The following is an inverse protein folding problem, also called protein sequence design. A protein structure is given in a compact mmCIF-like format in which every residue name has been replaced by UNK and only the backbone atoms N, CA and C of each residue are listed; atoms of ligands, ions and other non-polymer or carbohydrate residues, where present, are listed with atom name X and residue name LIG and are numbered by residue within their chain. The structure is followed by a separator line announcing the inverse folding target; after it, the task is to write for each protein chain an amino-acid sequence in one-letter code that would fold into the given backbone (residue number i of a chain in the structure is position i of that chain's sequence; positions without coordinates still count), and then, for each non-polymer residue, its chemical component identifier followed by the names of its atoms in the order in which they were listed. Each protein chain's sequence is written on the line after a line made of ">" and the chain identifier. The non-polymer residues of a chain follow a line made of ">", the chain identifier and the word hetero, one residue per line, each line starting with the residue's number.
data_IF_025560280848
#
_entry.id   IF_025560280848
#
_cell.length_a   1.000
_cell.length_b   1.000
_cell.length_c   1.000
_cell.angle_alpha   90.00
_cell.angle_beta   90.00
_cell.angle_gamma   90.00
#
_symmetry.space_group_name_H-M   'P 1'
#
loop_
_entity.id
_entity.type
_entity.pdbx_description
1 polymer ?
#
# COMPACT_ATOMS: atom_id res chain seq x y z
N UNK A 1 -6.90 14.14 14.54
CA UNK A 1 -7.78 13.01 14.40
C UNK A 1 -7.75 12.18 13.67
N UNK A 2 -8.49 10.71 13.37
CA UNK A 2 -8.28 9.69 12.59
C UNK A 2 -8.29 9.63 10.90
N UNK A 3 -9.30 10.47 10.23
CA UNK A 3 -9.41 11.11 9.49
C UNK A 3 -8.68 11.39 8.75
N UNK A 4 -7.84 12.43 9.30
CA UNK A 4 -6.30 13.35 8.70
C UNK A 4 -5.35 12.18 9.08
N UNK A 5 -5.28 11.35 9.65
CA UNK A 5 -3.94 10.60 9.82
C UNK A 5 -4.30 9.14 8.59
N UNK A 6 -5.47 9.15 8.28
CA UNK A 6 -5.69 8.04 6.94
C UNK A 6 -5.39 8.88 5.95
N UNK A 7 -5.93 10.16 5.69
CA UNK A 7 -5.84 10.81 4.66
C UNK A 7 -4.22 11.05 4.16
N UNK A 8 -3.49 11.84 5.29
CA UNK A 8 -1.92 12.26 4.96
C UNK A 8 -0.78 10.81 5.25
N UNK A 9 -1.36 9.54 5.62
CA UNK A 9 -1.06 7.93 5.52
C UNK A 9 0.02 8.41 7.02
N UNK A 10 -0.40 8.92 8.00
CA UNK A 10 0.18 9.49 9.16
C UNK A 10 0.78 8.62 10.29
N UNK A 11 2.05 7.97 9.89
CA UNK A 11 2.89 6.78 10.72
C UNK A 11 3.02 7.37 12.27
N UNK A 12 3.22 8.62 13.09
CA UNK A 12 3.00 8.91 14.02
C UNK A 12 1.51 8.42 14.75
N UNK A 13 0.45 8.93 13.98
CA UNK A 13 -0.77 8.29 14.59
C UNK A 13 -0.95 6.81 15.14
N UNK A 14 -0.17 6.32 14.12
CA UNK A 14 -0.86 4.76 13.95
C UNK A 14 0.27 4.27 14.56
N UNK A 15 1.18 4.20 14.92
CA UNK A 15 2.60 3.96 15.95
C UNK A 15 1.91 4.26 17.62
N UNK A 16 1.17 5.28 17.58
CA UNK A 16 1.07 6.38 19.14
C UNK A 16 -0.33 5.31 19.42
N UNK A 17 -1.32 4.59 18.73
CA UNK A 17 -2.73 4.22 18.15
C UNK A 17 -2.16 2.33 18.75
N UNK A 18 -1.00 1.94 18.00
CA UNK A 18 -0.63 0.25 18.13
C UNK A 18 0.17 0.54 19.97
N UNK A 19 0.69 1.58 20.26
CA UNK A 19 1.40 1.57 21.27
C UNK A 19 0.07 1.11 22.64
N UNK A 20 -0.55 2.09 22.73
CA UNK A 20 -1.89 2.13 22.75
C UNK A 20 -2.82 0.85 23.02
N UNK A 21 -2.90 0.40 22.22
CA UNK A 21 -3.84 -0.79 22.12
C UNK A 21 -2.66 -1.70 22.50
N UNK A 22 -1.77 -2.43 22.40
CA UNK A 22 -0.77 -3.16 22.73
C UNK A 22 -0.22 -2.85 24.25
N UNK A 23 -0.26 -1.47 24.95
CA UNK A 23 0.17 -1.56 26.10
C UNK A 23 -1.17 -1.81 27.23
N UNK A 24 -2.11 -1.96 26.80
CA UNK A 24 -3.65 -1.63 27.39
C UNK A 24 -3.80 -2.90 29.10
N UNK A 25 -4.07 -1.64 29.71
CA UNK A 25 -3.96 -2.19 31.33
C UNK A 25 -4.63 -3.43 31.55
N UNK A 26 -6.23 -3.46 30.90
CA UNK A 26 -6.59 -4.39 31.05
C UNK A 26 -6.64 -5.79 30.82
N UNK A 27 -5.06 -5.87 30.25
CA UNK A 27 -4.93 -7.25 29.95
C UNK A 27 -3.89 -7.41 30.74
N UNK A 28 -3.52 -8.50 31.08
CA UNK A 28 -2.52 -9.69 32.42
C UNK A 28 -1.21 -9.11 31.78
N UNK A 29 -0.60 -8.84 30.31
CA UNK A 29 0.47 -8.77 29.93
C UNK A 29 0.54 -8.39 28.32
N UNK A 30 1.57 -8.02 28.26
CA UNK A 30 2.02 -7.03 26.96
C UNK A 30 1.80 -8.30 25.72
N UNK A 31 1.89 -9.53 25.56
CA UNK A 31 1.43 -10.90 25.29
C UNK A 31 0.09 -11.38 24.89
N UNK A 32 -0.77 -10.73 26.51
CA UNK A 32 -2.44 -11.44 26.20
C UNK A 32 -2.82 -10.26 25.06
N UNK A 33 -2.20 -9.26 25.50
CA UNK A 33 -2.66 -7.90 24.99
C UNK A 33 -2.30 -7.61 23.37
N UNK A 34 -1.35 -8.36 22.67
CA UNK A 34 -1.04 -8.68 21.38
C UNK A 34 -1.75 -9.87 20.48
N UNK A 35 -2.08 -10.98 21.50
CA UNK A 35 -2.85 -11.93 20.99
C UNK A 35 -4.06 -11.69 20.76
N UNK A 36 -4.67 -10.51 21.57
CA UNK A 36 -6.37 -10.36 21.10
C UNK A 36 -6.21 -9.15 19.99
N UNK A 37 -4.75 -8.47 19.91
CA UNK A 37 -4.83 -7.61 18.74
C UNK A 37 -4.71 -8.58 17.25
N UNK A 38 -3.74 -9.52 17.35
CA UNK A 38 -3.84 -10.15 16.18
C UNK A 38 -4.99 -11.18 16.30
N UNK A 39 -5.69 -11.62 16.74
CA UNK A 39 -7.02 -12.32 16.55
C UNK A 39 -7.72 -11.34 15.82
N UNK A 40 -7.68 -10.16 16.82
CA UNK A 40 -9.20 -8.92 16.00
C UNK A 40 -8.09 -8.92 13.95
N UNK A 41 -6.78 -8.60 14.05
CA UNK A 41 -6.49 -8.88 12.47
C UNK A 41 -6.75 -10.21 12.02
N UNK A 42 -6.99 -11.03 12.19
CA UNK A 42 -6.91 -12.14 11.74
C UNK A 42 -8.74 -12.50 11.29
N UNK A 43 -9.58 -11.77 12.31
CA UNK A 43 -10.86 -11.88 11.60
C UNK A 43 -11.30 -11.12 10.50
N UNK A 44 -10.32 -9.91 10.06
CA UNK A 44 -10.48 -8.91 8.80
C UNK A 44 -9.82 -10.21 7.90
N UNK A 45 -9.70 -11.60 7.88
CA UNK A 45 -9.22 -12.34 6.90
C UNK A 45 -7.20 -12.30 6.75
N UNK A 46 -6.53 -11.48 7.90
CA UNK A 46 -4.71 -11.46 7.29
C UNK A 46 -4.60 -12.74 8.14
N UNK A 47 -3.06 -13.39 7.73
CA UNK A 47 -2.45 -13.99 8.74
C UNK A 47 -3.26 -15.26 8.53
N UNK A 48 -3.92 -15.45 7.99
CA UNK A 48 -5.22 -16.84 7.67
C UNK A 48 -5.76 -17.00 6.54
N UNK A 49 -5.92 -18.15 5.96
CA UNK A 49 -6.77 -18.52 4.54
C UNK A 49 -7.99 -17.90 4.67
N UNK A 50 -8.56 -17.28 3.09
CA UNK A 50 -10.03 -16.56 3.29
C UNK A 50 -10.71 -18.15 2.42
N UNK A 51 -9.81 -18.98 2.28
CA UNK A 51 -10.82 -20.29 1.43
C UNK A 51 -10.99 -19.88 0.40
N UNK A 52 -10.29 -19.42 -0.61
CA UNK A 52 -10.94 -19.41 -2.13
C UNK A 52 -11.04 -20.72 -2.66
N UNK A 53 -11.63 -20.90 -3.79
CA UNK A 53 -11.77 -21.80 -5.01
C UNK A 53 -10.81 -21.85 -5.97
N UNK A 54 -9.64 -21.65 -4.76
CA UNK A 54 -7.98 -21.40 -5.78
C UNK A 54 -7.10 -22.32 -5.47
N UNK A 55 -6.02 -23.59 -6.23
CA UNK A 55 -5.28 -24.10 -5.55
C UNK A 55 -4.61 -22.62 -4.63
N UNK A 56 -3.54 -23.55 -4.33
CA UNK A 56 -2.32 -22.98 -3.48
C UNK A 56 -2.57 -21.27 -2.98
N UNK A 57 -3.76 -21.40 -2.33
CA UNK A 57 -3.71 -19.91 -1.41
C UNK A 57 -2.90 -19.86 -0.04
N UNK A 58 -2.05 -18.65 -0.26
CA UNK A 58 -1.19 -18.34 0.88
C UNK A 58 -1.67 -17.71 2.09
N UNK A 59 -1.63 -18.41 3.52
CA UNK A 59 -2.25 -17.39 4.48
C UNK A 59 -1.84 -15.92 5.07
N UNK A 60 -0.99 -15.55 4.24
CA UNK A 60 0.33 -14.36 4.66
C UNK A 60 0.55 -14.30 6.31
N UNK A 61 1.38 -13.90 6.75
CA UNK A 61 1.90 -13.86 8.02
C UNK A 61 1.31 -12.51 9.16
N UNK A 62 0.89 -13.30 9.74
CA UNK A 62 0.56 -12.07 10.70
C UNK A 62 1.60 -12.57 12.03
N UNK A 63 1.98 -11.85 12.84
CA UNK A 63 3.61 -12.75 14.03
C UNK A 63 2.70 -13.46 15.13
N UNK A 64 3.63 -14.57 15.29
CA UNK A 64 3.30 -15.15 16.56
C UNK A 64 3.60 -14.76 18.01
N UNK A 65 3.51 -14.54 18.88
CA UNK A 65 3.98 -13.90 19.73
C UNK A 65 5.73 -14.79 20.15
N UNK A 66 5.21 -16.16 20.30
CA UNK A 66 6.45 -17.20 19.98
C UNK A 66 7.94 -16.47 19.41
N UNK A 67 7.27 -15.88 18.16
CA UNK A 67 8.36 -15.53 17.23
C UNK A 67 9.71 -13.96 17.76
N UNK A 68 8.55 -13.29 18.52
CA UNK A 68 9.23 -12.07 19.15
C UNK A 68 9.97 -12.51 20.49
N UNK A 69 9.21 -13.92 21.25
CA UNK A 69 9.85 -14.57 22.69
C UNK A 69 11.39 -14.95 22.06
N UNK A 70 11.39 -15.95 21.38
CA UNK A 70 12.53 -16.31 20.43
C UNK A 70 13.73 -15.06 20.15
N UNK A 71 13.44 -13.73 19.70
CA UNK A 71 13.77 -12.88 19.17
C UNK A 71 14.82 -11.62 20.63
N UNK A 72 13.68 -11.88 21.03
CA UNK A 72 13.64 -10.40 22.22
C UNK A 72 13.89 -11.44 23.86
N UNK A 73 13.43 -12.83 23.77
CA UNK A 73 13.49 -13.35 25.09
C UNK A 73 12.00 -13.28 25.63
N UNK A 74 11.47 -13.71 26.40
CA UNK A 74 10.41 -14.08 26.95
C UNK A 74 10.00 -12.88 27.63
N UNK A 75 9.43 -12.16 27.59
CA UNK A 75 8.31 -10.82 28.18
C UNK A 75 9.78 -9.66 28.11
N UNK A 76 10.44 -9.44 26.82
CA UNK A 76 11.11 -8.67 27.14
C UNK A 76 10.96 -8.04 25.56
N UNK A 77 10.00 -8.02 25.29
CA UNK A 77 9.72 -7.05 23.82
C UNK A 77 8.64 -6.48 23.90
N UNK A 78 8.51 -5.38 23.83
CA UNK A 78 7.38 -4.21 24.44
C UNK A 78 6.56 -3.70 22.45
N UNK A 79 5.39 -2.94 22.90
CA UNK A 79 4.55 -2.34 22.20
C UNK A 79 5.92 -1.54 20.81
N UNK A 80 6.72 -0.64 21.04
CA UNK A 80 8.18 -0.42 20.90
C UNK A 80 9.01 -1.30 19.89
N UNK A 81 8.92 -2.42 20.73
CA UNK A 81 10.06 -2.88 19.99
C UNK A 81 9.36 -3.75 18.98
N UNK A 82 8.10 -4.20 18.26
CA UNK A 82 7.07 -4.38 17.38
C UNK A 82 6.59 -2.99 16.79
N UNK A 83 6.47 -2.38 16.89
CA UNK A 83 5.82 -0.99 16.21
C UNK A 83 5.97 -0.46 15.03
N UNK A 84 6.53 -1.16 14.26
CA UNK A 84 6.66 -1.29 12.32
C UNK A 84 5.43 -2.50 12.28
N UNK A 85 4.70 -3.54 12.64
CA UNK A 85 3.42 -3.96 12.78
C UNK A 85 2.23 -2.73 12.66
N UNK A 86 2.13 -1.00 12.94
CA UNK A 86 1.27 -0.30 13.06
C UNK A 86 0.94 0.26 11.97
N UNK A 87 2.17 0.14 11.21
CA UNK A 87 2.09 0.66 9.65
C UNK A 87 2.12 -0.16 8.33
N UNK A 88 2.11 -1.54 9.00
CA UNK A 88 2.02 -2.72 8.00
C UNK A 88 3.45 -3.06 7.62
N UNK A 89 4.19 -2.82 8.29
CA UNK A 89 5.85 -2.99 7.77
C UNK A 89 6.22 -4.01 9.04
N UNK A 90 7.56 -4.58 8.52
CA UNK A 90 8.09 -5.40 9.54
C UNK A 90 7.84 -6.76 9.14
N UNK A 91 7.41 -8.02 10.07
CA UNK A 91 7.37 -8.97 9.87
C UNK A 91 5.74 -9.68 9.22
N UNK A 92 5.23 -8.36 9.09
CA UNK A 92 3.84 -8.70 8.70
C UNK A 92 3.60 -9.27 7.18
N UNK A 93 2.98 -9.77 6.41
CA UNK A 93 2.91 -10.40 4.97
C UNK A 93 1.39 -10.39 4.59
N UNK A 94 1.07 -9.82 4.00
CA UNK A 94 -0.30 -9.69 3.17
C UNK A 94 -0.07 -10.29 1.94
N UNK A 95 -0.95 -11.21 1.09
CA UNK A 95 -1.55 -11.37 -0.12
C UNK A 95 -2.89 -10.34 -0.54
N UNK A 96 -2.24 -9.85 -2.03
CA UNK A 96 -3.23 -8.93 -2.50
C UNK A 96 -5.18 -8.97 -2.50
N UNK A 97 -5.11 -10.68 -2.10
CA UNK A 97 -6.42 -11.34 -2.59
C UNK A 97 -7.02 -10.47 -0.68
N UNK A 98 -6.40 -10.86 0.41
CA UNK A 98 -6.40 -10.28 1.91
C UNK A 98 -6.65 -8.98 1.96
N UNK A 99 -5.86 -7.96 1.16
CA UNK A 99 -5.98 -6.94 1.07
C UNK A 99 -7.48 -6.26 0.23
N UNK A 100 -7.69 -6.89 -0.41
CA UNK A 100 -8.78 -6.68 -1.41
C UNK A 100 -10.39 -6.89 -0.51
N UNK A 101 -10.09 -8.33 0.19
CA UNK A 101 -11.12 -8.68 1.11
C UNK A 101 -11.56 -7.60 2.26
N UNK A 102 -10.33 -7.14 2.62
CA UNK A 102 -10.75 -5.73 3.84
C UNK A 102 -11.20 -4.51 3.19
N UNK A 103 -11.29 -4.46 2.49
CA UNK A 103 -11.68 -3.40 1.58
C UNK A 103 -13.43 -3.96 1.48
N UNK A 104 -13.51 -4.99 0.99
CA UNK A 104 -15.05 -5.57 0.89
C UNK A 104 -15.49 -5.16 2.59
N UNK A 105 -14.95 -5.84 3.78
CA UNK A 105 -15.37 -5.79 4.78
C UNK A 105 -15.43 -4.47 5.24
N UNK A 106 -14.40 -3.10 4.97
CA UNK A 106 -14.75 -1.78 5.15
C UNK A 106 -15.97 -1.19 4.45
N UNK A 107 -16.27 -1.64 3.26
CA UNK A 107 -17.33 -1.03 2.29
C UNK A 107 -18.62 -1.81 3.09
N UNK A 108 -18.65 -2.90 3.34
CA UNK A 108 -19.85 -3.69 3.96
C UNK A 108 -20.17 -3.28 5.56
N UNK A 109 -19.07 -2.49 6.05
CA UNK A 109 -19.15 -2.08 7.75
C UNK A 109 -18.83 -3.09 8.30
N UNK A 110 -18.56 -4.11 8.01
CA UNK A 110 -18.54 -5.07 8.93
C UNK A 110 -18.02 -6.81 8.80
N UNK A 111 -18.61 -7.03 7.38
CA UNK A 111 -18.48 -8.01 7.23
C UNK A 111 -18.44 -8.70 5.80
N UNK A 112 -17.88 -9.90 5.52
CA UNK A 112 -17.75 -9.99 3.80
C UNK A 112 -17.89 -11.55 3.90
N UNK A 113 -17.99 -11.72 2.50
CA UNK A 113 -18.42 -13.28 1.98
C UNK A 113 -17.07 -13.78 1.67
N UNK A 114 -16.84 -15.06 1.51
CA UNK A 114 -15.85 -15.56 1.51
C UNK A 114 -15.07 -15.45 -0.10
N UNK A 115 -14.24 -15.01 -0.57
CA UNK A 115 -13.68 -14.97 -1.75
C UNK A 115 -14.28 -15.97 -2.78
N UNK A 116 -14.72 -16.00 -4.01
CA UNK A 116 -14.33 -17.07 -4.56
C UNK A 116 -14.88 -16.83 -6.42
N UNK A 117 -14.32 -17.73 -7.35
CA UNK A 117 -14.17 -17.27 -8.70
C UNK A 117 -15.52 -18.20 -9.53
N UNK A 118 -15.87 -19.21 -9.03
CA UNK A 118 -16.79 -20.21 -9.28
C UNK A 118 -18.26 -18.87 -9.11
N UNK A 119 -19.00 -18.55 -10.63
CA UNK A 119 -20.02 -17.52 -10.18
C UNK A 119 -21.29 -18.42 -9.58
N UNK A 120 -21.39 -19.73 -10.44
CA UNK A 120 -22.49 -20.76 -10.44
C UNK A 120 -21.66 -22.13 -10.93
N UNK A 121 -22.38 -23.26 -10.82
CA UNK A 121 -22.42 -24.38 -11.04
C UNK A 121 -23.32 -25.18 -11.65
N UNK A 122 -23.20 -25.47 -13.27
CA UNK A 122 -24.38 -26.56 -13.74
C UNK A 122 -25.44 -25.51 -14.50
N UNK A 123 -26.61 -26.15 -14.69
CA UNK A 123 -27.61 -25.28 -15.36
C UNK A 123 -28.47 -24.79 -14.51
N UNK A 124 -28.85 -25.00 -13.09
CA UNK A 124 -28.91 -24.50 -12.11
C UNK A 124 -28.48 -23.59 -11.35
N UNK A 125 -27.41 -22.54 -11.76
CA UNK A 125 -26.66 -21.97 -11.05
C UNK A 125 -26.35 -21.97 -9.85
N UNK A 126 -25.75 -23.08 -9.50
CA UNK A 126 -25.84 -23.62 -7.84
C UNK A 126 -24.50 -22.84 -7.64
N UNK A 127 -24.81 -22.27 -6.53
CA UNK A 127 -23.66 -21.43 -5.99
C UNK A 127 -23.45 -22.13 -4.09
N UNK A 128 -22.35 -22.66 -3.93
CA UNK A 128 -21.73 -23.47 -2.90
C UNK A 128 -22.27 -22.61 -2.06
N UNK A 129 -23.02 -23.47 -0.69
CA UNK A 129 -23.66 -22.57 0.63
C UNK A 129 -22.77 -21.53 1.07
N UNK A 130 -21.28 -22.23 1.28
CA UNK A 130 -19.91 -21.78 2.10
C UNK A 130 -19.65 -20.54 1.16
N UNK A 131 -20.41 -19.90 0.30
CA UNK A 131 -19.84 -18.74 -0.20
C UNK A 131 -20.98 -17.80 0.14
N UNK A 132 -22.28 -18.33 0.51
CA UNK A 132 -23.19 -17.27 0.91
C UNK A 132 -22.86 -16.86 2.21
N UNK A 133 -22.04 -17.50 3.09
CA UNK A 133 -22.28 -17.62 4.29
C UNK A 133 -21.76 -15.95 4.91
N UNK A 134 -22.13 -15.19 5.78
CA UNK A 134 -22.14 -14.06 6.28
C UNK A 134 -20.57 -13.77 7.44
N UNK A 135 -19.42 -13.70 6.72
CA UNK A 135 -18.57 -13.73 8.02
C UNK A 135 -18.62 -12.28 9.09
N UNK A 136 -18.93 -12.26 9.98
CA UNK A 136 -18.95 -10.84 10.63
C UNK A 136 -17.53 -10.50 11.50
N UNK A 137 -16.81 -9.58 11.26
CA UNK A 137 -15.69 -9.47 11.96
C UNK A 137 -15.85 -8.94 13.51
N UNK A 138 -17.13 -8.11 14.07
CA UNK A 138 -17.30 -8.32 15.21
C UNK A 138 -17.02 -6.41 15.99
N UNK A 139 -16.97 -5.71 14.93
CA UNK A 139 -16.61 -4.20 14.99
C UNK A 139 -17.67 -3.83 14.60
N UNK A 140 -18.27 -3.13 15.57
CA UNK A 140 -19.67 -2.50 15.54
C UNK A 140 -19.54 -1.25 14.19
N UNK A 141 -19.91 -1.21 12.98
CA UNK A 141 -20.71 -0.24 12.07
C UNK A 141 -19.98 1.35 12.35
N UNK A 142 -20.79 1.35 13.17
CA UNK A 142 -20.33 2.92 13.53
C UNK A 142 -18.83 3.27 13.71
N UNK A 143 -17.77 2.37 13.70
CA UNK A 143 -16.49 2.92 13.80
C UNK A 143 -16.22 2.52 12.28
N UNK A 144 -16.53 2.35 11.11
CA UNK A 144 -16.25 2.22 9.64
C UNK A 144 -16.18 3.43 9.43
N UNK A 145 -17.80 4.30 9.68
CA UNK A 145 -17.79 5.61 8.50
C UNK A 145 -16.27 6.78 8.89
N UNK A 146 -15.66 6.85 10.16
CA UNK A 146 -14.30 7.58 10.29
C UNK A 146 -13.38 7.52 9.23
N UNK A 147 -13.50 5.69 9.52
CA UNK A 147 -12.48 5.25 8.61
C UNK A 147 -12.48 5.57 7.12
N UNK A 148 -13.73 5.39 6.60
CA UNK A 148 -14.44 5.71 4.95
C UNK A 148 -14.04 6.81 4.94
N UNK A 149 -14.52 7.94 5.55
CA UNK A 149 -13.97 8.88 5.81
C UNK A 149 -12.50 9.46 5.21
N UNK A 150 -11.45 8.92 6.26
CA UNK A 150 -10.32 8.79 5.74
C UNK A 150 -10.20 8.36 4.72
N UNK A 151 -10.73 7.60 4.09
CA UNK A 151 -10.29 6.60 2.61
C UNK A 151 -10.88 7.40 1.74
N UNK A 152 -12.21 8.02 1.46
CA UNK A 152 -11.95 9.43 0.39
C UNK A 152 -11.45 10.44 0.64
N UNK A 153 -11.10 10.95 1.27
CA UNK A 153 -10.29 12.50 1.35
C UNK A 153 -8.38 11.73 0.57
N UNK A 154 -8.25 10.37 0.77
CA UNK A 154 -7.03 10.07 0.39
C UNK A 154 -7.19 10.60 -1.52
N UNK A 155 -8.33 9.83 -2.04
CA UNK A 155 -8.51 9.89 -3.01
C UNK A 155 -8.99 11.29 -3.39
N UNK A 156 -9.48 11.97 -3.21
CA UNK A 156 -10.19 13.69 -2.95
C UNK A 156 -9.08 14.50 -3.05
N UNK A 157 -8.25 14.58 -2.12
CA UNK A 157 -7.62 15.73 -1.36
C UNK A 157 -6.59 15.10 -1.47
N UNK A 158 -6.03 13.81 -0.72
CA UNK A 158 -5.18 13.45 -0.06
C UNK A 158 -3.79 12.87 -1.23
N UNK A 159 -3.13 11.80 -0.72
CA UNK A 159 -2.13 11.21 -0.72
C UNK A 159 -2.54 10.45 -2.65
N UNK A 160 -3.95 10.47 -2.99
CA UNK A 160 -4.18 9.38 -3.59
C UNK A 160 -4.90 10.29 -4.97
N UNK A 161 -5.10 11.87 -4.52
CA UNK A 161 -5.52 12.46 -5.18
C UNK A 161 -5.74 12.79 -6.95
N UNK A 162 -4.38 12.63 -7.10
CA UNK A 162 -4.14 12.30 -9.16
C UNK A 162 -4.70 11.21 -9.69
N UNK A 163 -5.77 10.32 -8.52
CA UNK A 163 -6.17 9.03 -9.14
C UNK A 163 -7.70 9.33 -8.81
N UNK A 164 -8.48 10.32 -8.71
CA UNK A 164 -9.80 10.75 -8.77
C UNK A 164 -10.47 10.44 -9.80
N UNK A 165 -11.61 9.84 -9.94
CA UNK A 165 -12.47 9.76 -11.29
C UNK A 165 -14.08 10.64 -11.02
N UNK A 166 -13.73 11.17 -12.03
CA UNK A 166 -14.57 12.40 -12.04
C UNK A 166 -16.06 11.88 -11.59
N UNK A 167 -17.60 12.38 -11.23
CA UNK A 167 -18.38 11.90 -10.86
C UNK A 167 -18.27 10.34 -10.28
N UNK A 168 -17.52 9.61 -9.67
CA UNK A 168 -17.50 8.50 -9.05
C UNK A 168 -16.59 8.84 -7.29
N UNK A 169 -16.86 8.73 -6.39
CA UNK A 169 -16.39 8.89 -5.11
C UNK A 169 -15.93 7.57 -5.12
N UNK A 170 -14.96 7.48 -4.87
CA UNK A 170 -13.88 6.28 -4.28
C UNK A 170 -12.99 6.83 -3.02
N UNK A 171 -13.41 5.49 -2.25
CA UNK A 171 -12.53 5.29 -1.10
C UNK A 171 -11.27 4.87 -1.32
N UNK A 172 -9.99 5.08 -0.69
CA UNK A 172 -8.84 4.00 -1.34
C UNK A 172 -7.92 4.60 -0.27
N UNK A 173 -6.84 3.74 -0.43
CA UNK A 173 -5.48 3.82 0.42
C UNK A 173 -3.92 3.65 -0.04
N UNK A 174 -3.16 4.24 -0.28
CA UNK A 174 -2.13 4.51 -0.83
C UNK A 174 -0.83 3.83 0.18
N UNK A 175 -0.38 2.75 -0.15
CA UNK A 175 0.58 2.02 0.25
C UNK A 175 2.26 2.48 -0.31
N UNK A 176 3.45 1.72 0.47
CA UNK A 176 4.54 1.60 -0.21
C UNK A 176 5.15 0.21 0.52
N UNK A 177 4.98 -0.93 -0.38
CA UNK A 177 5.48 -1.59 0.82
C UNK A 177 7.45 -2.23 0.30
N UNK A 178 7.78 -2.41 1.27
CA UNK A 178 9.55 -2.49 1.20
C UNK A 178 9.51 -3.22 0.49
N UNK A 179 11.24 -3.62 -0.26
CA UNK A 179 11.46 -4.78 -0.87
C UNK A 179 12.98 -4.40 -0.72
N UNK A 180 13.49 -5.00 -0.07
CA UNK A 180 15.30 -5.08 0.10
C UNK A 180 16.15 -5.53 -0.89
N UNK A 181 15.33 -5.98 -1.94
CA UNK A 181 15.87 -6.44 -3.32
C UNK A 181 15.67 -5.17 -4.27
N UNK A 182 15.21 -4.09 -4.59
CA UNK A 182 15.37 -3.30 -4.78
C UNK A 182 14.36 -1.58 -4.82
N UNK A 183 13.37 -1.13 -5.76
CA UNK A 183 12.44 -0.41 -5.51
C UNK A 183 11.48 -1.11 -4.64
N UNK A 184 11.02 -0.24 -3.67
CA UNK A 184 9.47 -0.60 -3.23
C UNK A 184 8.80 -1.38 -3.96
N UNK A 185 7.18 -1.71 -3.66
CA UNK A 185 5.78 -2.12 -4.44
C UNK A 185 5.42 -0.94 -4.18
N UNK A 186 4.69 -0.30 -5.36
CA UNK A 186 3.33 0.41 -5.20
C UNK A 186 2.01 -0.14 -4.88
N UNK A 187 1.50 0.41 -3.69
CA UNK A 187 0.21 -0.44 -3.48
C UNK A 187 -0.51 0.42 -3.19
N UNK A 188 -1.72 0.18 -3.82
CA UNK A 188 -3.35 0.57 -3.66
C UNK A 188 -4.47 -0.14 -3.40
N UNK A 189 -5.24 -0.03 -2.61
CA UNK A 189 -6.56 -0.65 -1.92
C UNK A 189 -7.62 0.71 -2.44
N UNK A 190 -8.83 -0.03 -2.27
CA UNK A 190 -9.89 0.70 -2.65
C UNK A 190 -11.52 0.17 -2.60
N UNK A 191 -12.33 0.53 -2.56
CA UNK A 191 -14.01 0.26 -2.91
C UNK A 191 -14.40 1.50 -3.68
N UNK A 192 -15.30 1.04 -4.32
CA UNK A 192 -16.35 2.18 -5.42
C UNK A 192 -17.47 1.57 -5.70
N UNK A 193 -18.48 2.54 -6.11
CA UNK A 193 -18.61 3.63 -5.14
C UNK A 193 -18.79 3.68 -4.29
N UNK A 194 -18.04 4.72 -3.01
CA UNK A 194 -18.46 5.32 -1.34
C UNK A 194 -19.88 4.61 -1.25
N UNK A 195 -20.92 5.22 -1.77
CA UNK A 195 -22.63 4.91 -1.62
C UNK A 195 -22.37 3.33 -2.69
N UNK A 196 -23.46 2.47 -1.99
CA UNK A 196 -23.33 0.91 -2.89
C UNK A 196 -22.24 0.58 -3.34
N UNK A 197 -21.42 0.38 -2.72
CA UNK A 197 -20.11 -0.49 -3.35
C UNK A 197 -20.25 -1.78 -4.35
N UNK A 198 -19.91 -1.74 -5.29
CA UNK A 198 -19.91 -2.73 -6.34
C UNK A 198 -18.66 -2.86 -6.36
N UNK A 199 -17.22 -2.19 -6.12
CA UNK A 199 -15.71 -3.09 -6.75
C UNK A 199 -14.88 -2.89 -5.36
N UNK A 200 -14.34 -4.01 -4.78
CA UNK A 200 -13.38 -3.72 -3.71
C UNK A 200 -12.03 -4.42 -4.77
N UNK A 201 -10.77 -3.52 -4.97
CA UNK A 201 -9.88 -3.62 -5.62
C UNK A 201 -8.57 -3.42 -4.90
N UNK A 202 -7.71 -4.54 -5.00
CA UNK A 202 -6.33 -4.09 -4.30
C UNK A 202 -5.27 -4.35 -5.46
N UNK A 203 -4.50 -3.57 -6.09
CA UNK A 203 -3.22 -3.13 -7.19
C UNK A 203 -2.00 -3.42 -6.61
N UNK A 204 -1.06 -4.14 -6.96
CA UNK A 204 -0.06 -3.88 -6.68
C UNK A 204 1.00 -4.31 -7.31
N UNK A 205 2.10 -3.39 -7.60
CA UNK A 205 2.97 -3.29 -8.70
C UNK A 205 4.26 -3.30 -8.37
N UNK A 206 5.11 -4.56 -8.14
CA UNK A 206 6.26 -4.66 -8.17
C UNK A 206 7.13 -3.61 -8.88
N UNK A 207 8.05 -3.06 -7.82
CA UNK A 207 9.87 -2.32 -8.18
C UNK A 207 9.29 -0.70 -8.74
N UNK A 208 7.84 -0.44 -8.10
CA UNK A 208 7.48 0.91 -8.71
C UNK A 208 7.47 2.11 -7.91
N UNK A 209 8.01 2.01 -6.40
CA UNK A 209 8.27 2.87 -5.60
C UNK A 209 6.88 3.27 -5.12
N UNK A 210 6.46 4.27 -5.20
CA UNK A 210 5.11 4.52 -4.16
C UNK A 210 3.64 4.16 -4.56
N UNK A 211 2.71 3.91 -3.86
CA UNK A 211 1.16 3.69 -3.79
C UNK A 211 0.60 4.70 -5.16
N UNK A 212 1.05 6.04 -4.85
CA UNK A 212 0.36 7.45 -5.77
C UNK A 212 0.98 7.28 -7.32
N UNK A 213 1.86 6.78 -7.38
CA UNK A 213 2.53 6.51 -9.08
C UNK A 213 2.20 5.80 -9.40
N UNK A 214 1.42 4.64 -9.32
CA UNK A 214 1.70 3.61 -10.03
C UNK A 214 0.26 2.87 -9.83
N UNK A 215 -0.01 2.21 -8.72
CA UNK A 215 -0.80 1.58 -8.23
C UNK A 215 -2.67 2.44 -8.18
N UNK A 216 -2.67 3.11 -7.72
CA UNK A 216 -3.48 4.33 -7.53
C UNK A 216 -4.00 4.78 -8.75
N UNK A 217 -3.41 5.49 -9.69
CA UNK A 217 -3.59 5.38 -10.95
C UNK A 217 -4.30 4.23 -11.83
N UNK A 218 -3.63 3.15 -11.67
CA UNK A 218 -4.46 1.82 -12.15
C UNK A 218 -5.34 1.12 -11.90
N UNK A 219 -5.69 1.28 -9.95
CA UNK A 219 -6.92 1.39 -9.82
C UNK A 219 -8.00 1.97 -10.18
N UNK A 220 -7.57 3.47 -10.40
CA UNK A 220 -8.96 4.42 -10.94
C UNK A 220 -9.78 4.08 -11.86
N UNK A 221 -8.58 3.26 -13.44
CA UNK A 221 -8.98 3.18 -14.12
C UNK A 221 -9.46 1.76 -14.61
N UNK A 222 -9.38 1.13 -14.02
CA UNK A 222 -10.11 -0.14 -13.86
C UNK A 222 -11.53 -0.32 -12.76
N UNK A 223 -10.98 0.49 -11.67
CA UNK A 223 -12.33 0.89 -10.87
C UNK A 223 -13.64 1.60 -11.82
N UNK A 224 -13.26 2.80 -12.74
CA UNK A 224 -14.04 3.07 -13.55
C UNK A 224 -14.43 2.52 -14.81
N UNK A 225 -13.89 1.32 -15.49
CA UNK A 225 -14.39 0.82 -16.83
C UNK A 225 -14.77 -0.26 -15.78
N UNK A 226 -14.70 -1.13 -14.79
CA UNK A 226 -16.10 -1.48 -14.16
C UNK A 226 -17.24 -0.96 -14.21
N UNK A 227 -16.99 0.28 -13.67
CA UNK A 227 -18.67 0.97 -13.33
C UNK A 227 -19.18 1.33 -14.70
N UNK A 228 -18.26 1.60 -15.63
CA UNK A 228 -19.15 2.62 -16.48
C UNK A 228 -19.12 2.07 -17.97
N UNK A 229 -18.05 0.90 -18.07
CA UNK A 229 -17.48 0.44 -19.69
C UNK A 229 -16.95 1.42 -20.70
N UNK A 230 -16.31 2.28 -19.74
CA UNK A 230 -15.34 3.37 -20.44
C UNK A 230 -14.40 3.97 -19.70
N UNK A 231 -13.32 4.37 -19.72
CA UNK A 231 -11.91 5.57 -19.03
C UNK A 231 -12.18 6.95 -19.60
N UNK A 232 -12.60 7.84 -18.81
CA UNK A 232 -12.61 9.57 -18.78
C UNK A 232 -11.11 10.08 -18.67
N UNK A 233 -11.01 11.10 -19.34
CA UNK A 233 -9.80 12.00 -19.27
C UNK A 233 -9.75 12.52 -17.59
N UNK A 234 -8.59 11.69 -16.94
CA UNK A 234 -8.58 12.75 -15.38
C UNK A 234 -7.97 14.06 -15.42
N UNK A 235 -8.24 14.92 -14.91
CA UNK A 235 -8.14 16.48 -14.54
C UNK A 235 -6.48 15.94 -14.11
N UNK A 236 -6.02 15.32 -13.11
CA UNK A 236 -4.84 15.01 -13.16
C UNK A 236 -3.69 15.09 -14.39
N UNK A 237 -4.71 14.54 -15.50
CA UNK A 237 -4.04 14.86 -16.75
C UNK A 237 -2.76 13.32 -17.01
N UNK A 238 -3.27 12.29 -15.92
CA UNK A 238 -2.87 11.14 -15.34
C UNK A 238 -3.41 9.96 -16.84
N UNK A 239 -2.89 9.20 -18.38
CA UNK A 239 -3.64 8.43 -18.76
C UNK A 239 -3.29 6.83 -19.06
N UNK A 240 -4.07 6.39 -19.16
CA UNK A 240 -3.91 4.81 -19.25
C UNK A 240 -2.78 4.57 -20.10
N UNK A 241 -2.80 5.30 -21.29
CA UNK A 241 -1.74 4.75 -22.25
C UNK A 241 0.30 4.86 -21.43
N UNK A 242 0.40 5.37 -20.87
CA UNK A 242 1.18 5.39 -20.15
C UNK A 242 1.46 4.07 -19.11
N UNK A 243 0.57 3.92 -18.72
CA UNK A 243 0.57 2.88 -17.51
C UNK A 243 0.80 1.41 -18.19
N UNK A 244 0.02 1.37 -19.12
CA UNK A 244 0.21 0.45 -20.37
C UNK A 244 1.57 0.03 -21.29
N UNK A 245 1.93 0.92 -21.77
CA UNK A 245 3.39 0.92 -22.73
C UNK A 245 4.51 1.14 -21.49
N UNK A 246 4.28 1.34 -20.53
CA UNK A 246 5.53 1.59 -19.33
C UNK A 246 6.18 -0.08 -18.78
N UNK A 247 7.22 -0.21 -18.84
CA UNK A 247 8.24 -1.86 -18.81
C UNK A 247 8.57 -1.37 -16.97
N UNK A 248 8.86 -1.63 -16.36
CA UNK A 248 9.09 -1.56 -14.92
C UNK A 248 10.08 -2.83 -14.53
N UNK A 249 10.09 -3.74 -15.15
CA UNK A 249 11.41 -4.48 -15.48
C UNK A 249 12.89 -3.83 -15.12
N UNK A 250 13.16 -4.71 -13.91
CA UNK A 250 14.64 -4.45 -13.83
C UNK A 250 15.37 -4.15 -14.74
N UNK A 251 16.65 -3.61 -15.24
CA UNK A 251 17.34 -3.43 -16.34
C UNK A 251 18.13 -4.98 -15.68
N UNK A 252 18.43 -4.89 -17.31
CA UNK A 252 19.20 -6.91 -17.86
C UNK A 252 20.83 -6.34 -17.26
N UNK A 253 21.38 -6.85 -16.83
CA UNK A 253 22.53 -7.17 -16.05
C UNK A 253 23.48 -6.39 -17.60
N UNK A 254 24.60 -5.29 -17.62
CA UNK A 254 24.77 -4.64 -18.87
C UNK A 254 24.10 -3.55 -19.46
N UNK A 255 23.03 -3.69 -19.55
CA UNK A 255 21.58 -2.63 -19.86
C UNK A 255 22.42 -1.26 -19.46
N UNK A 256 22.54 -0.41 -20.32
CA UNK A 256 22.61 1.55 -19.91
C UNK A 256 21.19 1.76 -19.21
N UNK A 257 21.10 2.80 -18.63
CA UNK A 257 20.32 3.31 -17.66
C UNK A 257 19.87 4.32 -18.36
N UNK A 258 18.13 3.79 -18.47
CA UNK A 258 17.03 4.68 -20.04
C UNK A 258 17.32 6.21 -18.63
N UNK A 259 18.37 6.85 -19.34
CA UNK A 259 17.77 8.55 -19.05
C UNK A 259 16.73 8.84 -19.68
N UNK A 260 15.36 9.37 -18.95
CA UNK A 260 14.41 10.22 -19.57
C UNK A 260 15.03 11.48 -19.40
N UNK A 261 15.66 12.24 -20.51
CA UNK A 261 15.75 13.49 -20.68
C UNK A 261 14.03 14.00 -20.61
N UNK A 262 13.87 14.21 -19.73
CA UNK A 262 12.78 15.70 -20.09
C UNK A 262 13.40 16.61 -21.04
N UNK A 263 12.82 16.59 -22.54
CA UNK A 263 13.27 17.80 -23.15
C UNK A 263 12.78 19.15 -22.59
N UNK A 264 13.64 19.91 -21.85
CA UNK A 264 13.65 20.99 -21.90
C UNK A 264 13.63 22.08 -22.97
N UNK A 265 12.13 22.87 -22.97
CA UNK A 265 12.37 23.62 -24.62
C UNK A 265 13.43 24.31 -24.71
N UNK A 266 14.14 23.92 -25.86
CA UNK A 266 15.49 24.36 -26.35
C UNK A 266 15.45 26.16 -26.21
N UNK A 267 16.54 26.84 -25.58
CA UNK A 267 16.48 28.00 -24.90
C UNK A 267 16.29 28.62 -26.61
N UNK A 268 15.75 29.34 -26.60
CA UNK A 268 15.67 30.37 -27.93
C UNK A 268 16.76 31.15 -27.66
N UNK A 269 17.91 30.98 -27.74
CA UNK A 269 19.22 31.54 -28.24
C UNK A 269 19.02 32.98 -28.79
N UNK A 270 17.89 34.19 -28.81
CA UNK A 270 17.58 35.44 -28.82
C UNK A 270 19.34 35.64 -29.42
N UNK A 271 19.80 36.03 -30.36
CA UNK A 271 20.98 36.54 -31.17
C UNK A 271 21.24 37.99 -29.97
N UNK A 272 21.56 38.53 -28.79
CA UNK A 272 21.70 39.98 -28.48
C UNK A 272 22.63 40.47 -29.15
N UNK A 273 22.71 41.54 -29.89
CA UNK A 273 24.05 41.97 -30.06
C UNK A 273 25.63 42.54 -29.03
N UNK A 274 26.23 41.80 -29.64
CA UNK A 274 27.63 42.03 -28.73
C UNK A 274 28.01 43.60 -28.10
N UNK A 275 27.52 43.74 -27.28
CA UNK A 275 28.14 45.12 -26.64
C UNK A 275 29.27 44.72 -25.57
N UNK A 276 30.21 45.72 -26.35
CA UNK A 276 31.68 45.64 -26.25
C UNK A 276 31.91 46.47 -24.98
N UNK A 277 31.68 45.90 -23.58
CA UNK A 277 32.68 46.52 -22.84
C UNK A 277 33.60 45.57 -21.68
N UNK A 278 34.70 45.86 -21.84
CA UNK A 278 35.91 45.59 -20.55
C UNK A 278 35.26 45.43 -19.23
N UNK A 279 35.92 44.03 -18.92
CA UNK A 279 36.62 44.42 -17.87
C UNK A 279 37.08 43.02 -16.90
N UNK A 280 38.32 42.21 -17.10
CA UNK A 280 38.84 41.49 -16.68
C UNK A 280 38.78 41.12 -14.89
N UNK A 281 38.49 40.40 -14.13
CA UNK A 281 38.19 40.13 -12.88
C UNK A 281 38.58 38.33 -12.29
N UNK A 282 39.82 38.04 -12.05
CA UNK A 282 41.12 36.77 -11.97
C UNK A 282 40.36 37.42 -10.40
N UNK A 283 39.99 35.61 -9.97
CA UNK A 283 40.02 35.28 -8.83
C UNK A 283 39.90 33.50 -8.80
N UNK A 284 40.61 32.41 -8.24
CA UNK A 284 41.07 32.16 -7.58
C UNK A 284 40.19 30.95 -6.98
N UNK A 285 40.57 30.08 -6.80
CA UNK A 285 40.38 29.12 -5.17
C UNK A 285 40.70 27.42 -6.06
N UNK A 286 41.41 26.84 -6.02
CA UNK A 286 41.60 25.24 -4.96
C UNK A 286 40.18 24.03 -5.49
N UNK A 287 41.36 23.10 -6.05
CA UNK A 287 40.51 22.10 -6.27
C UNK A 287 40.48 21.30 -4.86
N UNK A 288 39.82 20.42 -4.30
CA UNK A 288 39.77 19.90 -3.31
C UNK A 288 39.08 18.76 -3.63
N UNK A 289 39.48 17.45 -3.87
CA UNK A 289 38.73 15.60 -4.54
C UNK A 289 38.04 15.34 -2.87
N UNK A 290 36.54 14.79 -2.46
CA UNK A 290 36.35 14.24 -1.57
C UNK A 290 36.95 12.19 -1.91
N UNK A 291 37.64 11.84 -0.52
CA UNK A 291 38.11 10.62 -0.37
C UNK A 291 36.44 9.92 0.05
N UNK A 292 36.70 8.54 -0.27
CA UNK A 292 35.35 7.38 0.02
C UNK A 292 35.78 7.05 1.41
N UNK A 293 34.47 6.57 1.78
CA UNK A 293 34.35 5.45 3.10
C UNK A 293 33.65 4.04 2.68
N UNK A 294 34.46 2.96 2.87
CA UNK A 294 34.12 1.86 2.42
C UNK A 294 32.91 1.16 4.02
N UNK A 295 31.70 0.95 4.14
CA UNK A 295 31.48 -0.07 5.01
C UNK A 295 30.92 -1.76 4.99
N UNK A 296 31.80 -2.30 5.65
CA UNK A 296 31.98 -3.78 5.64
C UNK A 296 30.36 -4.41 6.05
N UNK A 297 29.91 -5.23 5.04
CA UNK A 297 28.60 -5.82 5.50
C UNK A 297 28.72 -7.69 5.89
N UNK A 298 28.40 -7.57 7.19
CA UNK A 298 27.47 -9.00 7.38
C UNK A 298 26.59 -9.16 7.29
N UNK A 299 26.22 -10.14 6.71
CA UNK A 299 24.92 -10.79 6.36
C UNK A 299 25.29 -12.57 6.92
N UNK A 300 24.19 -12.51 8.37
CA UNK A 300 24.14 -13.88 8.86
C UNK A 300 22.84 -14.77 8.40
N UNK A 301 23.13 -15.75 7.81
CA UNK A 301 22.33 -16.53 6.93
C UNK A 301 21.00 -17.56 7.66
N UNK A 302 19.67 -16.77 7.18
CA UNK A 302 18.52 -17.71 7.98
C UNK A 302 18.02 -18.44 7.23
N UNK A 303 17.23 -19.69 8.06
CA UNK A 303 16.72 -21.03 7.94
C UNK A 303 15.17 -20.79 7.93
N UNK A 304 14.74 -21.02 7.19
CA UNK A 304 12.81 -21.20 7.05
C UNK A 304 12.22 -21.61 8.37
N UNK A 305 11.13 -20.79 8.66
CA UNK A 305 10.83 -20.91 9.93
C UNK A 305 9.16 -21.75 9.73
N UNK A 306 8.92 -23.02 10.56
CA UNK A 306 7.78 -23.39 10.27
C UNK A 306 6.83 -22.68 11.53
#
# INVERSE_FOLDING_TARGET
>A
NLSYAIEGSCNTYFCNVFNKVISQPSFPSIEASYLNWKNEVNKFGFGVKLDVDLPNERKGLVPAPARYDRTYGKRHWRANTIISLAIGQGELLATPLQMANIECTIANRGFYYRPHLIKAIGDKDVIKPEFKERINVGIDSQYYEPVINGMQAVVERGTGAASRIPGIVMCGKTGTAQNPHGENHSVFVAFAPRDHPKIAIAVVVENAGYGASWAAPIASFIVEKYLRDSITRRPSGINPKRYMEASLLPAMPGSKPKTYYKQLPGDSSKKYPADSNHKSIKSDTGRKKPTALKLAGNLSKRKPDE
#
